data_IF_713117752859
#
_entry.id   IF_713117752859
#
_cell.length_a   1.000
_cell.length_b   1.000
_cell.length_c   1.000
_cell.angle_alpha   90.00
_cell.angle_beta   90.00
_cell.angle_gamma   90.00
#
_symmetry.space_group_name_H-M   'P 1'
#
loop_
_entity.id
_entity.type
_entity.pdbx_description
1 polymer ?
#
# COMPACT_ATOMS: atom_id res chain seq x y z
N UNK A 1 -3.61 4.18 -20.72
CA UNK A 1 -2.32 2.98 -20.79
C UNK A 1 -2.92 1.50 -20.08
N UNK A 2 -2.80 -0.06 -20.38
CA UNK A 2 -3.14 -0.34 -19.71
C UNK A 2 -2.33 -0.76 -18.24
N UNK A 3 -2.86 -1.13 -17.23
CA UNK A 3 -2.29 -0.93 -15.89
C UNK A 3 -1.50 -2.34 -15.98
N UNK A 4 0.18 -2.26 -15.93
CA UNK A 4 1.15 -3.54 -16.40
C UNK A 4 2.39 -3.08 -15.01
N UNK A 5 2.27 -4.68 -14.55
CA UNK A 5 3.70 -4.33 -13.22
C UNK A 5 3.67 -5.89 -13.23
N UNK A 6 5.18 -6.04 -12.52
CA UNK A 6 5.89 -7.76 -12.34
C UNK A 6 4.95 -9.03 -11.32
N UNK A 7 4.99 -9.31 -12.24
CA UNK A 7 3.67 -10.56 -11.88
C UNK A 7 2.37 -10.27 -11.82
N UNK A 8 2.17 -9.07 -12.66
CA UNK A 8 -0.01 -9.17 -12.91
C UNK A 8 -0.81 -10.22 -12.50
N UNK A 9 -0.45 -11.34 -13.65
CA UNK A 9 -1.20 -12.21 -13.46
C UNK A 9 -1.75 -13.60 -11.79
N UNK A 10 -0.61 -13.08 -11.65
CA UNK A 10 -0.39 -13.96 -10.08
C UNK A 10 -1.25 -12.87 -8.77
N UNK A 11 -1.37 -12.10 -9.24
CA UNK A 11 -1.65 -11.34 -8.29
C UNK A 11 -3.32 -10.60 -8.64
N UNK A 12 -3.55 -9.88 -9.97
CA UNK A 12 -4.23 -9.26 -10.06
C UNK A 12 -5.82 -9.60 -9.53
N UNK A 13 -6.41 -10.93 -9.54
CA UNK A 13 -7.72 -11.29 -9.30
C UNK A 13 -7.85 -11.08 -7.74
N UNK A 14 -6.59 -10.99 -6.59
CA UNK A 14 -6.54 -10.18 -5.28
C UNK A 14 -6.38 -8.77 -5.33
N UNK A 15 -6.25 -8.37 -6.21
CA UNK A 15 -6.08 -7.03 -6.19
C UNK A 15 -7.17 -6.15 -5.83
N UNK A 16 -8.08 -6.57 -7.31
CA UNK A 16 -9.36 -6.47 -7.65
C UNK A 16 -10.02 -6.95 -6.73
N UNK A 17 -10.20 -8.16 -5.85
CA UNK A 17 -11.03 -7.90 -4.97
C UNK A 17 -10.84 -7.02 -3.84
N UNK A 18 -9.39 -6.99 -3.20
CA UNK A 18 -9.48 -5.74 -2.32
C UNK A 18 -10.02 -4.00 -2.82
N UNK A 19 -9.88 -4.08 -3.69
CA UNK A 19 -10.41 -2.60 -4.45
C UNK A 19 -12.15 -2.89 -4.72
N UNK A 20 -12.80 -3.88 -4.91
CA UNK A 20 -14.09 -4.16 -4.85
C UNK A 20 -14.49 -3.92 -2.99
N UNK A 21 -13.92 -4.57 -2.30
CA UNK A 21 -14.14 -4.44 -1.11
C UNK A 21 -13.63 -3.05 -0.27
N UNK A 22 -13.37 -1.95 -1.01
CA UNK A 22 -12.74 -0.84 -0.81
C UNK A 22 -13.85 -0.02 -1.73
N UNK A 23 -14.82 -0.79 -2.51
CA UNK A 23 -16.04 0.33 -3.80
C UNK A 23 -15.01 0.72 -4.83
N UNK A 24 -13.99 0.14 -4.86
CA UNK A 24 -12.90 0.78 -5.90
C UNK A 24 -13.07 -0.10 -7.37
N UNK A 25 -13.48 0.23 -8.25
CA UNK A 25 -13.15 -0.65 -9.54
C UNK A 25 -12.30 -0.76 -10.50
N UNK A 26 -11.23 -0.30 -10.08
CA UNK A 26 -9.77 -0.77 -10.76
C UNK A 26 -8.66 0.20 -10.52
N UNK A 27 -7.32 -0.25 -10.83
CA UNK A 27 -6.21 0.53 -10.56
C UNK A 27 -6.44 1.83 -10.79
N UNK A 28 -7.03 1.93 -12.38
CA UNK A 28 -6.61 3.18 -12.97
C UNK A 28 -7.92 4.05 -12.02
N UNK A 29 -9.25 3.70 -11.47
CA UNK A 29 -9.37 4.07 -10.94
C UNK A 29 -8.98 5.09 -9.30
N UNK A 30 -8.32 3.85 -8.69
CA UNK A 30 -7.01 3.76 -7.50
C UNK A 30 -6.31 4.74 -7.75
N UNK A 31 -5.69 5.32 -9.21
CA UNK A 31 -4.98 6.22 -9.53
C UNK A 31 -5.34 7.73 -9.64
N UNK A 32 -6.63 7.82 -10.30
CA UNK A 32 -7.60 8.72 -10.28
C UNK A 32 -8.04 9.53 -9.12
N UNK A 33 -8.38 8.85 -8.30
CA UNK A 33 -8.40 8.66 -6.39
C UNK A 33 -7.60 9.78 -5.76
N UNK A 34 -6.11 9.39 -5.82
CA UNK A 34 -5.51 9.82 -5.56
C UNK A 34 -4.91 11.32 -5.98
N UNK A 35 -5.16 11.36 -7.48
CA UNK A 35 -4.85 12.48 -8.26
C UNK A 35 -5.46 13.63 -7.83
N UNK A 36 -6.86 13.21 -7.81
CA UNK A 36 -7.65 14.45 -7.38
C UNK A 36 -7.86 15.01 -5.81
N UNK A 37 -7.02 14.22 -5.02
CA UNK A 37 -6.78 15.24 -3.82
C UNK A 37 -5.12 15.42 -3.80
N UNK A 38 -4.76 15.84 -5.43
CA UNK A 38 -3.32 16.15 -5.19
C UNK A 38 -1.99 14.80 -4.37
N UNK A 39 -2.24 13.89 -4.52
CA UNK A 39 -1.33 12.95 -3.96
C UNK A 39 -0.75 12.15 -5.28
N UNK A 40 0.28 12.11 -5.90
CA UNK A 40 0.70 11.07 -6.40
C UNK A 40 1.88 10.20 -6.51
N UNK A 41 1.04 8.71 -5.94
CA UNK A 41 1.86 7.87 -5.27
C UNK A 41 3.04 7.36 -6.01
N UNK A 42 2.66 6.88 -7.42
CA UNK A 42 3.98 6.67 -7.90
C UNK A 42 5.19 7.40 -8.21
N UNK A 43 4.88 8.59 -8.33
CA UNK A 43 6.12 10.02 -8.85
C UNK A 43 7.05 9.64 -6.59
N UNK A 44 6.01 9.82 -6.07
CA UNK A 44 6.38 9.95 -4.25
C UNK A 44 7.46 8.83 -4.37
N UNK A 45 6.88 7.57 -4.83
CA UNK A 45 7.71 5.97 -4.64
C UNK A 45 9.01 6.03 -5.31
N UNK A 46 8.66 6.47 -6.69
CA UNK A 46 9.93 6.85 -7.53
C UNK A 46 11.62 7.76 -6.97
N UNK A 47 10.16 9.07 -6.54
CA UNK A 47 11.48 9.67 -6.14
C UNK A 47 12.22 9.32 -4.58
N UNK A 48 11.67 8.60 -3.86
CA UNK A 48 12.04 7.92 -2.52
C UNK A 48 13.18 6.67 -2.97
N UNK A 49 12.81 5.95 -3.89
CA UNK A 49 13.55 4.74 -4.62
C UNK A 49 13.47 4.73 -6.07
N UNK A 50 14.37 5.30 -6.85
CA UNK A 50 14.23 5.10 -8.25
C UNK A 50 14.20 3.85 -9.10
N UNK A 51 14.69 2.92 -8.42
CA UNK A 51 15.07 1.69 -8.58
C UNK A 51 13.43 0.46 -8.35
N UNK A 52 12.48 1.72 -7.64
CA UNK A 52 11.37 0.83 -7.75
C UNK A 52 10.34 0.13 -8.44
N UNK A 53 10.29 -1.07 -8.11
CA UNK A 53 9.38 -2.14 -9.61
C UNK A 53 7.61 -1.09 -9.61
N UNK A 54 7.24 -1.73 -10.66
CA UNK A 54 6.27 -0.89 -11.16
C UNK A 54 5.02 -1.38 -9.71
N UNK A 55 5.52 -2.92 -9.69
CA UNK A 55 4.63 -3.15 -8.56
C UNK A 55 4.25 -2.59 -7.58
N UNK A 56 5.28 -1.85 -7.11
CA UNK A 56 5.47 -1.23 -5.91
C UNK A 56 4.86 -0.08 -5.59
N UNK A 57 4.83 0.62 -7.06
CA UNK A 57 3.96 2.08 -7.30
C UNK A 57 3.23 1.76 -7.17
N UNK A 58 2.05 0.70 -8.10
CA UNK A 58 0.60 0.59 -8.07
C UNK A 58 0.14 -0.03 -6.70
N UNK A 59 1.17 -0.43 -5.94
CA UNK A 59 0.87 -1.08 -4.28
C UNK A 59 0.68 0.06 -3.37
N UNK A 60 1.57 0.94 -3.53
CA UNK A 60 1.46 2.85 -2.85
C UNK A 60 -0.51 3.07 -3.29
N UNK A 61 -0.16 3.45 -4.46
CA UNK A 61 -1.63 3.96 -5.61
C UNK A 61 -2.67 3.01 -4.54
N UNK A 62 -2.81 1.68 -4.89
CA UNK A 62 -4.25 1.40 -4.21
C UNK A 62 -4.43 1.53 -2.79
N UNK A 63 -3.30 1.71 -1.98
CA UNK A 63 -3.21 1.64 -0.26
C UNK A 63 -3.77 3.14 -0.29
N UNK A 64 -2.88 4.35 -1.04
CA UNK A 64 -3.30 5.52 -0.65
C UNK A 64 -5.24 5.96 -1.36
N UNK A 65 -5.29 5.09 -2.49
CA UNK A 65 -6.59 5.15 -2.51
C UNK A 65 -7.77 4.94 -1.40
N UNK A 66 -7.23 3.47 -1.23
CA UNK A 66 -8.18 2.71 0.28
C UNK A 66 -8.40 3.88 1.01
N UNK A 67 -7.43 4.88 1.57
CA UNK A 67 -6.85 5.75 2.47
C UNK A 67 -7.78 6.78 2.21
N UNK A 68 -7.89 7.46 1.75
CA UNK A 68 -8.50 8.27 0.90
C UNK A 68 -10.10 7.82 0.36
N UNK A 69 -10.49 6.72 0.35
CA UNK A 69 -12.04 6.61 -0.03
C UNK A 69 -12.55 6.11 1.32
N UNK A 70 -12.06 5.43 2.76
CA UNK A 70 -11.87 5.08 4.28
C UNK A 70 -12.41 6.97 4.72
N UNK A 71 -11.69 7.82 4.22
CA UNK A 71 -11.75 8.94 4.50
C UNK A 71 -10.46 9.24 5.88
N UNK A 72 -9.49 8.88 5.69
CA UNK A 72 -8.48 8.86 7.14
C UNK A 72 -7.98 10.42 7.08
N UNK A 73 -8.32 10.20 9.03
CA UNK A 73 -7.86 11.68 9.22
C UNK A 73 -6.57 12.26 9.63
N UNK A 74 -5.97 10.82 10.11
CA UNK A 74 -4.59 10.98 10.48
C UNK A 74 -3.64 10.26 9.79
N UNK A 75 -2.56 10.74 9.78
CA UNK A 75 -1.24 9.91 8.86
C UNK A 75 -0.81 8.47 9.61
N UNK A 76 -1.40 8.36 10.66
CA UNK A 76 -1.40 6.53 11.19
C UNK A 76 -2.43 6.07 10.75
N UNK A 77 -3.72 6.94 10.87
CA UNK A 77 -4.73 5.97 10.23
C UNK A 77 -4.25 6.09 8.64
N UNK A 78 -3.89 7.04 8.01
CA UNK A 78 -3.53 6.48 6.49
C UNK A 78 -2.49 5.62 6.12
N UNK A 79 -1.39 5.84 7.29
CA UNK A 79 -0.26 4.26 6.90
C UNK A 79 -1.07 3.12 7.70
N UNK A 80 -1.41 2.62 8.16
CA UNK A 80 -2.50 1.46 8.16
C UNK A 80 -3.17 0.72 6.71
N UNK A 81 -3.51 2.09 6.72
CA UNK A 81 -4.61 1.31 5.46
C UNK A 81 -3.98 1.76 4.11
N UNK A 82 -2.62 1.96 3.92
CA UNK A 82 -2.05 2.08 2.96
C UNK A 82 -1.20 0.21 2.96
N UNK A 83 -1.18 -0.18 4.11
CA UNK A 83 -0.86 -1.33 4.38
C UNK A 83 -1.57 -2.51 3.67
N UNK A 84 -2.88 -2.56 4.05
CA UNK A 84 -3.55 -2.87 3.25
C UNK A 84 -3.30 -3.08 1.60
N UNK A 85 -3.50 -1.61 0.82
CA UNK A 85 -3.11 -1.98 -0.62
C UNK A 85 -2.00 -2.83 -0.68
N UNK A 86 -0.60 -2.67 0.24
CA UNK A 86 0.45 -3.10 0.55
C UNK A 86 0.75 -4.87 -0.05
N UNK A 87 -0.51 -5.39 1.15
CA UNK A 87 -0.76 -6.51 1.04
C UNK A 87 -1.12 -7.29 0.53
N UNK A 88 -2.18 -6.42 -0.51
CA UNK A 88 -3.12 -7.04 -1.85
C UNK A 88 -2.07 -7.39 -2.82
N UNK A 89 -1.03 -6.47 -2.78
CA UNK A 89 0.34 -7.21 -3.81
C UNK A 89 1.18 -7.89 -2.84
N UNK A 90 1.13 -8.83 -2.34
CA UNK A 90 1.76 -10.00 -1.88
C UNK A 90 1.31 -10.93 -2.23
N UNK A 91 2.37 -11.72 -2.44
CA UNK A 91 2.00 -13.52 -3.63
C UNK A 91 1.17 -14.28 -3.04
N UNK A 92 -0.06 -14.74 -3.32
CA UNK A 92 0.09 -15.55 -3.27
C UNK A 92 0.23 -16.94 -2.43
N UNK A 93 0.17 -17.16 -1.74
CA UNK A 93 1.27 -18.38 -0.93
C UNK A 93 3.20 -18.01 -1.23
N UNK A 94 3.11 -16.91 -0.89
CA UNK A 94 4.77 -16.58 -0.20
C UNK A 94 4.38 -15.94 0.87
N UNK A 95 6.12 -16.25 0.95
CA UNK A 95 6.02 -16.01 2.88
C UNK A 95 5.37 -14.56 3.28
N UNK A 96 5.83 -13.53 2.39
CA UNK A 96 4.93 -11.65 2.79
C UNK A 96 3.44 -12.38 2.68
N UNK A 97 2.80 -13.14 2.24
CA UNK A 97 1.24 -13.20 2.51
C UNK A 97 1.08 -14.06 3.72
N UNK A 98 1.64 -14.91 3.94
CA UNK A 98 1.42 -15.88 4.91
C UNK A 98 1.35 -14.82 6.25
N UNK A 99 2.79 -14.20 6.31
CA UNK A 99 3.55 -13.21 7.23
C UNK A 99 2.88 -12.18 7.26
N UNK A 100 1.72 -11.69 6.31
CA UNK A 100 0.89 -10.50 6.17
C UNK A 100 2.10 -9.24 6.21
N UNK A 101 3.16 -9.06 5.60
CA UNK A 101 3.74 -8.11 5.35
C UNK A 101 3.95 -6.84 5.23
N UNK A 102 2.97 -6.81 4.01
CA UNK A 102 2.16 -5.57 3.48
C UNK A 102 1.40 -4.76 4.78
N UNK A 103 0.50 -5.97 5.43
CA UNK A 103 -0.13 -4.54 6.31
C UNK A 103 0.99 -4.38 7.85
N UNK A 104 1.82 -5.46 7.87
CA UNK A 104 3.07 -4.84 9.11
C UNK A 104 3.82 -3.97 8.54
N UNK A 105 3.87 -3.54 7.30
CA UNK A 105 4.90 -2.25 6.99
C UNK A 105 3.65 -1.11 7.28
N UNK A 106 2.52 -1.59 6.77
CA UNK A 106 1.15 0.08 7.26
C UNK A 106 0.94 0.13 8.64
N UNK A 107 1.13 -1.34 9.74
CA UNK A 107 0.85 -0.56 11.26
C UNK A 107 2.55 -0.89 11.83
N UNK A 108 2.97 -0.82 11.40
CA UNK A 108 4.53 0.12 11.83
C UNK A 108 4.82 1.44 11.25
N UNK A 109 4.40 1.73 10.28
CA UNK A 109 4.49 3.52 9.65
C UNK A 109 2.97 4.02 11.25
N UNK A 110 2.18 3.07 10.85
CA UNK A 110 1.00 3.78 11.98
C UNK A 110 1.73 4.07 13.67
N UNK A 111 2.37 2.93 14.00
CA UNK A 111 2.87 3.13 15.18
C UNK A 111 3.63 4.24 15.30
N UNK A 112 4.52 4.10 13.80
CA UNK A 112 5.54 5.45 14.09
C UNK A 112 5.10 7.15 14.19
N UNK A 113 4.24 7.08 13.44
CA UNK A 113 3.32 8.27 12.98
C UNK A 113 2.19 8.41 14.06
N UNK A 114 2.20 7.62 15.12
CA UNK A 114 1.02 7.64 16.31
C UNK A 114 1.25 9.29 16.88
N UNK A 115 0.78 9.88 17.58
CA UNK A 115 1.28 10.65 18.79
C UNK A 115 1.34 10.58 20.05
N UNK A 116 1.20 8.99 20.07
CA UNK A 116 1.40 8.18 21.53
C UNK A 116 2.27 6.91 21.47
N UNK A 117 3.45 7.78 20.41
CA UNK A 117 4.65 6.96 20.33
C UNK A 117 5.77 6.79 21.09
N UNK A 118 5.83 6.11 21.83
CA UNK A 118 7.22 6.22 22.63
C UNK A 118 8.40 5.39 22.23
N UNK A 119 8.38 4.98 20.71
CA UNK A 119 9.58 4.43 20.33
C UNK A 119 10.63 5.59 19.93
N UNK A 120 11.93 5.32 20.87
CA UNK A 120 13.30 6.22 20.44
C UNK A 120 13.88 5.47 19.25
N UNK A 121 13.60 4.21 19.07
CA UNK A 121 14.17 3.69 18.35
C UNK A 121 14.00 2.64 17.90
N UNK A 122 13.57 1.72 16.59
CA UNK A 122 13.75 0.29 16.20
C UNK A 122 14.58 -0.16 15.26
N UNK A 123 14.43 -1.56 15.29
CA UNK A 123 15.49 -2.34 14.13
C UNK A 123 14.17 -3.41 13.94
N UNK A 124 13.80 -2.80 12.20
CA UNK A 124 12.89 -3.83 11.53
C UNK A 124 13.76 -4.58 10.36
N UNK A 125 13.59 -5.67 10.41
CA UNK A 125 14.22 -6.51 8.74
C UNK A 125 13.36 -6.67 7.83
N UNK A 126 13.53 -6.77 6.65
CA UNK A 126 12.92 -6.70 5.41
C UNK A 126 11.35 -7.01 5.31
N UNK A 127 11.25 -8.19 5.96
CA UNK A 127 10.18 -8.77 6.81
C UNK A 127 9.70 -9.09 7.83
N UNK A 128 10.02 -8.60 9.11
CA UNK A 128 10.38 -8.37 10.32
C UNK A 128 9.12 -7.97 11.22
N UNK A 129 8.13 -6.93 10.68
CA UNK A 129 7.11 -6.55 11.35
C UNK A 129 5.93 -6.78 10.17
N UNK A 130 5.70 -8.24 10.76
CA UNK A 130 4.34 -9.18 9.99
C UNK A 130 3.39 -9.43 10.74
#
# INVERSE_FOLDING_TARGET
>A
MAVSFEGYERRIDKINKVLAENGISSLEEAEQICLDKGVNPREIVEGVQSIAFENAKWAYVCGCAIAIKKGAKSASEAAAMIGEGLQAFCVPGSVAEDRKVGKGHGDLGAMLLGDDTECFAFLAGHESFA
#
